data_IF_386386520156
#
_entry.id   IF_386386520156
#
_cell.length_a   1.000
_cell.length_b   1.000
_cell.length_c   1.000
_cell.angle_alpha   90.00
_cell.angle_beta   90.00
_cell.angle_gamma   90.00
#
_symmetry.space_group_name_H-M   'P 1'
#
loop_
_entity.id
_entity.type
_entity.pdbx_description
1 polymer ?
#
# COMPACT_ATOMS: atom_id res chain seq x y z
N UNK A 1 6.95 -32.87 18.92
CA UNK A 1 8.09 -31.49 19.13
C UNK A 1 8.49 -31.39 18.03
N UNK A 2 8.35 -31.93 16.54
CA UNK A 2 9.17 -31.24 15.09
C UNK A 2 8.02 -30.13 14.88
N UNK A 3 6.26 -30.05 15.94
CA UNK A 3 5.41 -29.14 14.96
C UNK A 3 5.91 -28.01 16.17
N UNK A 4 6.25 -28.45 17.30
CA UNK A 4 6.20 -26.83 17.79
C UNK A 4 7.61 -26.45 17.53
N UNK A 5 8.73 -26.71 17.17
CA UNK A 5 9.81 -25.25 16.77
C UNK A 5 9.36 -24.86 15.07
N UNK A 6 8.71 -25.36 14.51
CA UNK A 6 8.24 -25.06 13.65
C UNK A 6 7.27 -23.81 13.88
N UNK A 7 6.43 -23.85 14.59
CA UNK A 7 5.02 -22.42 14.79
C UNK A 7 6.17 -21.63 15.66
N UNK A 8 7.08 -22.09 16.86
CA UNK A 8 7.83 -20.79 17.59
C UNK A 8 9.08 -19.87 16.15
N UNK A 9 9.40 -20.66 15.22
CA UNK A 9 10.02 -19.85 14.11
C UNK A 9 9.19 -19.02 13.49
N UNK A 10 7.72 -19.75 13.16
CA UNK A 10 6.95 -18.74 12.61
C UNK A 10 6.30 -17.81 13.64
N UNK A 11 6.45 -17.74 14.53
CA UNK A 11 6.16 -16.42 15.51
C UNK A 11 6.85 -15.54 15.44
N UNK A 12 8.91 -15.93 15.89
CA UNK A 12 9.41 -15.22 15.32
C UNK A 12 9.77 -14.14 14.48
N UNK A 13 9.36 -15.45 13.26
CA UNK A 13 9.45 -14.02 11.91
C UNK A 13 8.32 -13.24 11.50
N UNK A 14 7.22 -13.73 12.29
CA UNK A 14 6.02 -12.82 12.34
C UNK A 14 5.97 -11.32 13.15
N UNK A 15 7.09 -11.73 14.58
CA UNK A 15 7.28 -10.54 15.67
C UNK A 15 8.60 -9.69 14.94
N UNK A 16 9.36 -10.64 14.15
CA UNK A 16 10.45 -9.71 13.27
C UNK A 16 10.25 -8.68 12.54
N UNK A 17 8.99 -9.22 11.31
CA UNK A 17 8.74 -8.81 10.61
C UNK A 17 8.04 -7.31 11.48
N UNK A 18 7.58 -7.45 12.64
CA UNK A 18 6.92 -5.92 13.40
C UNK A 18 8.34 -5.09 14.09
N UNK A 19 9.03 -5.66 13.80
CA UNK A 19 10.59 -4.94 13.72
C UNK A 19 11.14 -4.01 12.67
N UNK A 20 10.86 -4.37 11.90
CA UNK A 20 11.36 -3.76 10.31
C UNK A 20 10.53 -3.09 10.18
N UNK A 21 8.88 -2.64 10.03
CA UNK A 21 8.49 -1.55 10.51
C UNK A 21 8.50 -0.33 10.61
N UNK A 22 9.01 0.13 11.74
CA UNK A 22 9.32 1.85 11.82
C UNK A 22 10.72 1.90 11.03
N UNK A 23 11.45 1.14 10.49
CA UNK A 23 12.31 0.96 9.17
C UNK A 23 12.08 1.36 7.82
N UNK A 24 11.12 0.22 7.90
CA UNK A 24 10.68 0.29 6.37
C UNK A 24 10.02 1.67 6.27
N UNK A 25 9.33 2.06 7.25
CA UNK A 25 8.69 3.43 7.35
C UNK A 25 9.73 5.01 7.63
N UNK A 26 11.05 4.36 7.75
CA UNK A 26 11.75 5.70 7.72
C UNK A 26 12.24 5.68 6.33
N UNK A 27 12.61 4.42 5.68
CA UNK A 27 13.12 4.44 4.07
C UNK A 27 12.34 4.52 3.16
N UNK A 28 10.72 4.55 3.31
CA UNK A 28 9.42 5.37 2.20
C UNK A 28 10.04 6.73 2.46
N UNK A 29 9.43 7.38 3.66
CA UNK A 29 9.85 8.57 4.09
C UNK A 29 11.14 9.45 3.83
N UNK A 30 12.33 8.61 3.80
CA UNK A 30 13.06 9.77 3.10
C UNK A 30 13.01 9.52 1.83
N UNK A 31 12.88 8.97 1.04
CA UNK A 31 12.39 8.64 0.01
C UNK A 31 11.80 9.76 -1.12
N UNK A 32 10.63 9.96 -0.21
CA UNK A 32 9.10 10.47 -0.65
C UNK A 32 9.61 12.39 -0.18
N UNK A 33 10.48 12.58 0.78
CA UNK A 33 10.86 13.82 1.11
C UNK A 33 10.05 14.60 2.15
N UNK A 34 9.80 15.96 2.08
CA UNK A 34 9.11 16.14 3.25
C UNK A 34 7.56 16.06 3.10
N UNK A 35 6.63 15.79 3.72
CA UNK A 35 5.06 16.00 3.58
C UNK A 35 4.45 17.46 3.22
N UNK A 36 3.92 17.17 2.08
CA UNK A 36 3.00 18.80 1.59
C UNK A 36 1.49 18.66 2.24
N UNK A 37 1.16 17.84 2.36
CA UNK A 37 -0.46 16.99 2.77
C UNK A 37 -1.07 15.67 3.28
N UNK A 38 -1.15 15.89 4.55
CA UNK A 38 -1.44 14.20 5.00
C UNK A 38 -3.01 14.25 4.36
N UNK A 39 -3.68 13.12 3.65
CA UNK A 39 -4.66 12.83 3.42
C UNK A 39 -5.00 11.36 4.73
N UNK A 40 -4.75 11.64 5.90
CA UNK A 40 -5.51 10.49 6.84
C UNK A 40 -7.03 10.07 6.32
N UNK A 41 -6.79 9.42 5.26
CA UNK A 41 -8.12 8.23 5.12
C UNK A 41 -7.99 7.33 6.95
N UNK A 42 -9.23 6.88 7.46
CA UNK A 42 -9.80 6.25 8.60
C UNK A 42 -9.41 4.70 8.39
N UNK A 43 -8.60 4.48 9.02
CA UNK A 43 -8.09 2.88 9.11
C UNK A 43 -9.06 2.58 8.97
N UNK A 44 -9.21 0.74 8.48
CA UNK A 44 -10.49 -0.10 8.24
C UNK A 44 -9.97 -1.14 9.38
N UNK A 45 -10.75 -1.75 10.20
CA UNK A 45 -10.91 -2.16 11.22
C UNK A 45 -10.30 -3.59 10.72
N UNK A 46 -10.43 -3.93 9.30
CA UNK A 46 -10.62 -5.30 8.65
C UNK A 46 -8.90 -5.69 8.94
N UNK A 47 -8.09 -5.03 8.73
CA UNK A 47 -6.74 -4.81 7.85
C UNK A 47 -5.79 -5.38 9.83
N UNK A 48 -6.78 -4.59 10.93
CA UNK A 48 -6.64 -5.17 12.01
C UNK A 48 -6.72 -6.75 12.48
N UNK A 49 -8.27 -6.82 11.92
CA UNK A 49 -8.62 -8.38 12.28
C UNK A 49 -7.88 -9.61 11.22
N UNK A 50 -7.77 -9.45 10.48
CA UNK A 50 -7.15 -10.06 9.75
C UNK A 50 -4.97 -10.57 10.14
N UNK A 51 -5.11 -9.30 10.35
CA UNK A 51 -3.37 -9.51 11.40
C UNK A 51 -3.67 -10.09 12.73
N UNK A 52 -4.40 -10.08 13.14
CA UNK A 52 -5.30 -11.15 14.55
C UNK A 52 -5.23 -12.37 14.57
N UNK A 53 -6.21 -12.77 13.13
CA UNK A 53 -6.28 -13.79 12.76
C UNK A 53 -5.02 -15.05 12.00
N UNK A 54 -4.21 -14.38 11.77
CA UNK A 54 -3.06 -15.13 11.39
C UNK A 54 -2.01 -15.26 12.48
N UNK A 55 -2.41 -14.75 13.40
CA UNK A 55 -1.27 -15.25 14.61
C UNK A 55 -2.36 -16.05 15.58
N UNK A 56 -3.53 -15.92 15.45
CA UNK A 56 -5.01 -17.34 15.53
C UNK A 56 -4.61 -18.42 14.91
N UNK A 57 -4.47 -18.29 13.97
CA UNK A 57 -4.00 -19.40 13.06
C UNK A 57 -2.61 -20.47 13.03
N UNK A 58 -1.82 -19.69 13.88
CA UNK A 58 -0.56 -20.01 13.83
C UNK A 58 -0.47 -20.42 15.35
N UNK A 59 -1.50 -20.25 16.39
CA UNK A 59 -1.40 -20.77 17.76
C UNK A 59 -2.09 -21.83 17.72
N UNK A 60 -3.37 -22.17 17.13
CA UNK A 60 -4.06 -23.22 16.72
C UNK A 60 -3.65 -24.31 16.18
N UNK A 61 -2.46 -24.71 15.22
CA UNK A 61 -1.80 -25.44 14.90
C UNK A 61 -0.99 -26.05 16.10
N UNK A 62 -0.52 -25.38 17.51
CA UNK A 62 -0.30 -25.98 18.43
C UNK A 62 -0.93 -27.06 19.41
N UNK A 63 -2.53 -26.65 19.19
CA UNK A 63 -3.18 -27.51 19.73
C UNK A 63 -3.83 -28.74 18.30
N UNK A 64 -3.24 -28.82 17.37
CA UNK A 64 -3.80 -29.71 16.32
C UNK A 64 -2.42 -30.97 15.90
N UNK A 65 -2.63 -31.59 15.86
CA UNK A 65 -1.48 -32.44 15.13
C UNK A 65 -1.43 -32.91 13.46
N UNK A 66 -1.18 -31.64 13.12
CA UNK A 66 -1.31 -31.39 11.27
C UNK A 66 0.08 -32.63 11.28
N UNK A 67 -0.12 -32.70 9.61
CA UNK A 67 1.08 -33.65 9.19
C UNK A 67 2.25 -32.58 8.87
N UNK A 68 3.89 -32.78 9.06
CA UNK A 68 4.50 -31.79 8.81
C UNK A 68 4.70 -31.03 7.61
N UNK A 69 4.30 -30.98 6.28
CA UNK A 69 4.13 -30.30 5.25
C UNK A 69 2.58 -29.44 5.18
N UNK A 70 1.81 -29.75 5.88
CA UNK A 70 0.21 -28.88 5.85
C UNK A 70 0.91 -27.90 7.50
N UNK A 71 1.32 -28.14 8.37
CA UNK A 71 2.18 -27.13 9.30
C UNK A 71 2.93 -26.27 8.05
N UNK A 72 3.77 -26.63 7.59
CA UNK A 72 4.76 -25.76 6.70
C UNK A 72 4.18 -24.48 5.68
N UNK A 73 2.99 -25.24 5.20
CA UNK A 73 1.96 -24.52 4.00
C UNK A 73 1.16 -23.83 4.97
N UNK A 74 0.41 -23.83 6.21
CA UNK A 74 -0.48 -23.00 7.34
C UNK A 74 0.76 -21.63 7.58
N UNK A 75 2.06 -22.01 8.20
CA UNK A 75 2.32 -21.13 8.76
C UNK A 75 3.11 -20.07 7.89
N UNK A 76 3.68 -21.08 6.73
CA UNK A 76 3.78 -19.60 5.54
C UNK A 76 3.07 -18.84 4.76
N UNK A 77 1.62 -19.29 5.06
CA UNK A 77 0.40 -18.40 4.36
C UNK A 77 0.96 -17.31 5.32
N UNK A 78 0.40 -17.34 7.01
CA UNK A 78 0.20 -16.90 8.06
C UNK A 78 1.23 -15.85 7.48
N UNK A 79 2.99 -15.87 7.57
CA UNK A 79 3.73 -15.24 7.89
C UNK A 79 3.62 -14.13 6.49
N UNK A 80 3.43 -14.83 5.11
CA UNK A 80 3.12 -13.72 3.97
C UNK A 80 1.96 -13.46 4.08
N UNK A 81 0.37 -13.11 4.62
CA UNK A 81 -0.24 -12.86 5.03
C UNK A 81 0.05 -11.33 6.16
N UNK A 82 0.85 -11.96 7.30
CA UNK A 82 1.14 -10.80 8.29
C UNK A 82 2.01 -9.83 7.24
N UNK A 83 2.84 -10.36 6.58
CA UNK A 83 3.78 -9.51 5.87
C UNK A 83 3.10 -8.11 4.97
N UNK A 84 2.43 -8.67 3.92
CA UNK A 84 1.37 -7.99 3.33
C UNK A 84 0.66 -7.06 3.98
N UNK A 85 -0.33 -7.53 4.93
CA UNK A 85 -1.34 -6.73 5.96
C UNK A 85 -0.75 -5.94 6.39
N UNK A 86 0.28 -5.79 7.05
CA UNK A 86 1.47 -4.89 7.56
C UNK A 86 1.70 -3.79 6.91
N UNK A 87 2.64 -4.67 5.69
CA UNK A 87 2.51 -3.08 4.81
C UNK A 87 1.80 -2.48 4.38
N UNK A 88 0.70 -3.00 4.24
CA UNK A 88 -0.59 -2.05 3.47
C UNK A 88 -1.23 -1.38 4.89
N UNK A 89 -0.90 -1.54 6.36
CA UNK A 89 -1.13 -0.41 7.13
C UNK A 89 -0.28 0.35 7.55
N UNK A 90 1.35 0.24 7.02
CA UNK A 90 1.91 1.44 7.32
C UNK A 90 1.58 2.01 6.11
N UNK A 91 1.53 1.76 4.65
CA UNK A 91 1.82 2.93 3.55
C UNK A 91 -0.04 3.31 3.39
N UNK A 92 -1.02 3.18 4.31
CA UNK A 92 -2.35 3.80 4.78
C UNK A 92 -2.16 4.30 5.34
N UNK A 93 -0.74 4.16 6.54
CA UNK A 93 -0.73 5.61 8.01
C UNK A 93 0.25 6.79 6.91
N UNK A 94 0.70 6.03 5.59
CA UNK A 94 1.21 7.26 5.13
C UNK A 94 0.51 7.60 4.35
N UNK A 95 -0.37 7.38 3.68
CA UNK A 95 -1.37 8.31 3.01
C UNK A 95 -1.27 9.72 2.74
N UNK A 96 -0.98 10.40 1.94
CA UNK A 96 -0.06 11.62 1.65
C UNK A 96 0.26 11.80 0.18
N UNK A 97 0.58 13.40 0.34
CA UNK A 97 1.24 14.17 -0.74
C UNK A 97 2.49 14.12 -0.15
N UNK A 98 3.23 13.69 -1.32
CA UNK A 98 4.68 14.22 -0.23
C UNK A 98 5.78 14.75 -1.66
N UNK A 99 6.89 15.39 -1.39
CA UNK A 99 7.54 16.07 -2.30
C UNK A 99 7.93 15.30 -3.60
N UNK A 100 8.28 14.69 -3.48
CA UNK A 100 8.57 13.11 -4.81
C UNK A 100 7.83 12.33 -5.01
N UNK A 101 6.47 12.73 -4.23
CA UNK A 101 5.71 11.60 -4.95
C UNK A 101 4.63 11.79 -4.33
N UNK A 102 3.32 10.60 -4.39
CA UNK A 102 2.05 10.88 -3.61
C UNK A 102 2.07 8.90 -2.70
N UNK A 103 1.31 8.82 -1.65
CA UNK A 103 1.31 7.30 -1.16
C UNK A 103 -0.59 7.76 -1.48
N UNK A 104 -1.34 7.09 -1.79
CA UNK A 104 -2.52 6.95 -2.07
C UNK A 104 -3.03 4.96 -1.86
N UNK A 105 -4.33 4.78 -1.28
CA UNK A 105 -4.32 3.32 -0.77
C UNK A 105 -3.48 2.48 -0.43
N UNK A 106 -2.34 2.40 -0.07
CA UNK A 106 -1.05 1.79 0.16
C UNK A 106 -0.37 1.55 -1.24
N UNK A 107 -0.28 2.48 -1.97
CA UNK A 107 0.49 2.29 -3.16
C UNK A 107 1.38 3.82 -2.95
N UNK A 108 2.72 3.45 -3.69
CA UNK A 108 3.64 4.62 -3.75
C UNK A 108 3.64 4.86 -5.12
N UNK A 109 3.48 6.07 -5.33
CA UNK A 109 4.02 6.54 -6.50
C UNK A 109 5.03 7.75 -6.66
N UNK A 110 6.25 7.67 -7.30
CA UNK A 110 6.88 8.68 -7.47
C UNK A 110 6.38 9.23 -8.64
N UNK A 111 7.27 10.84 -8.73
CA UNK A 111 6.87 11.60 -9.69
C UNK A 111 7.61 11.58 -10.71
N UNK A 112 9.17 11.18 -10.08
CA UNK A 112 9.84 10.62 -11.60
C UNK A 112 9.48 9.37 -12.51
N UNK A 113 8.45 8.50 -11.75
CA UNK A 113 8.07 7.65 -12.66
C UNK A 113 7.18 7.55 -13.66
N UNK A 114 5.75 8.68 -13.41
CA UNK A 114 5.32 8.86 -13.77
C UNK A 114 5.40 9.24 -15.59
N UNK A 115 5.10 8.38 -16.24
CA UNK A 115 4.78 8.74 -17.69
C UNK A 115 3.53 9.28 -18.41
N UNK A 116 2.34 9.06 -17.90
CA UNK A 116 1.28 10.11 -18.77
C UNK A 116 0.08 9.57 -17.64
N UNK A 117 -0.88 10.37 -17.64
CA UNK A 117 -2.10 10.11 -17.22
C UNK A 117 -3.40 10.02 -18.24
N UNK A 118 -3.33 8.90 -18.26
CA UNK A 118 -4.41 8.52 -19.53
C UNK A 118 -5.87 8.89 -19.85
N UNK A 119 -6.18 8.51 -18.49
CA UNK A 119 -7.91 9.29 -18.23
C UNK A 119 -7.65 10.44 -18.66
N UNK A 120 -6.62 11.58 -18.13
CA UNK A 120 -6.44 13.35 -18.43
C UNK A 120 -6.38 13.21 -20.01
N UNK A 121 -5.58 12.45 -20.78
CA UNK A 121 -5.61 12.19 -22.24
C UNK A 121 -6.94 12.23 -23.22
N UNK A 122 -7.65 11.19 -22.30
CA UNK A 122 -8.85 10.92 -23.32
C UNK A 122 -9.90 12.42 -23.22
N UNK A 123 -10.59 12.13 -24.61
CA UNK A 123 -11.40 13.21 -24.93
C UNK A 123 -12.62 13.41 -23.91
N UNK A 124 -13.12 14.35 -24.04
CA UNK A 124 -13.86 14.96 -22.55
C UNK A 124 -15.37 13.90 -22.38
N UNK A 125 -15.94 13.36 -23.67
CA UNK A 125 -16.92 12.51 -23.87
C UNK A 125 -16.68 10.89 -23.19
N UNK A 126 -15.16 10.85 -23.38
CA UNK A 126 -14.28 9.25 -22.86
C UNK A 126 -14.26 9.28 -21.54
N UNK A 127 -14.21 10.83 -20.97
CA UNK A 127 -13.68 10.66 -19.66
C UNK A 127 -14.76 11.02 -18.58
N UNK A 128 -16.51 10.95 -19.39
CA UNK A 128 -17.26 10.71 -18.29
C UNK A 128 -17.91 9.72 -18.17
N UNK A 129 -17.18 8.30 -19.01
CA UNK A 129 -17.42 6.89 -18.11
C UNK A 129 -16.26 6.59 -17.12
N UNK A 130 -15.35 7.39 -17.40
CA UNK A 130 -14.72 6.90 -15.56
C UNK A 130 -15.02 7.92 -14.38
N UNK A 131 -14.92 7.04 -13.37
CA UNK A 131 -15.14 7.57 -12.30
C UNK A 131 -14.63 9.12 -11.95
N UNK A 132 -14.98 10.05 -11.74
CA UNK A 132 -14.46 11.38 -11.47
C UNK A 132 -13.54 11.54 -10.04
N UNK A 133 -13.47 10.51 -9.28
CA UNK A 133 -13.29 10.14 -8.06
C UNK A 133 -11.53 9.70 -8.22
N UNK A 134 -11.43 8.78 -9.77
CA UNK A 134 -9.99 7.96 -9.62
C UNK A 134 -9.09 8.97 -10.66
N UNK A 135 -8.04 9.60 -10.31
CA UNK A 135 -6.65 9.69 -11.08
C UNK A 135 -5.82 8.61 -11.31
N UNK A 136 -5.91 8.18 -12.61
CA UNK A 136 -4.96 6.95 -13.20
C UNK A 136 -3.80 7.36 -13.77
N UNK A 137 -3.47 6.91 -12.73
CA UNK A 137 -1.32 7.68 -13.71
C UNK A 137 -1.27 6.35 -13.58
N UNK A 138 0.37 6.35 -15.56
CA UNK A 138 0.30 5.11 -15.64
C UNK A 138 2.12 5.45 -15.27
N UNK A 139 3.05 4.31 -15.21
CA UNK A 139 4.02 4.21 -14.73
C UNK A 139 5.18 3.57 -15.41
N UNK A 140 6.29 4.20 -15.66
CA UNK A 140 7.17 3.46 -16.87
C UNK A 140 7.48 1.85 -16.60
N UNK A 141 7.48 1.53 -15.12
CA UNK A 141 7.81 -0.01 -14.83
C UNK A 141 6.49 -0.84 -14.42
N UNK A 142 5.07 0.27 -14.21
CA UNK A 142 4.16 -0.48 -13.95
C UNK A 142 2.77 -0.08 -14.67
N UNK A 143 2.29 -1.30 -14.18
CA UNK A 143 0.79 -1.05 -15.21
C UNK A 143 0.09 -0.16 -14.37
N UNK A 144 -0.82 0.94 -14.90
CA UNK A 144 -1.93 1.95 -14.39
C UNK A 144 -1.85 1.48 -12.90
N UNK A 145 -1.93 2.57 -11.87
CA UNK A 145 -2.12 2.38 -10.91
C UNK A 145 -3.49 3.42 -10.64
N UNK A 146 -4.26 3.16 -10.26
CA UNK A 146 -6.02 4.12 -9.76
C UNK A 146 -5.66 4.38 -8.60
N UNK A 147 -5.72 5.68 -8.08
CA UNK A 147 -5.23 6.64 -7.34
C UNK A 147 -7.05 7.22 -6.29
N UNK A 148 -7.55 6.33 -5.74
CA UNK A 148 -8.88 6.49 -5.52
C UNK A 148 -8.64 8.04 -4.44
N UNK A 149 -9.62 8.89 -4.91
CA UNK A 149 -10.13 9.81 -3.86
C UNK A 149 -11.53 9.85 -3.52
N UNK A 150 -11.98 10.67 -2.26
CA UNK A 150 -13.39 10.51 -1.56
C UNK A 150 -14.04 11.36 -2.60
N UNK A 151 -13.73 12.66 -3.11
CA UNK A 151 -14.27 13.52 -3.91
C UNK A 151 -14.10 13.85 -5.07
N UNK A 152 -14.58 14.29 -6.25
CA UNK A 152 -14.12 14.97 -7.88
C UNK A 152 -12.89 15.96 -7.08
N UNK A 153 -13.98 16.96 -6.30
CA UNK A 153 -13.07 18.44 -6.03
C UNK A 153 -11.92 17.88 -5.13
N UNK A 154 -11.84 17.08 -4.64
CA UNK A 154 -10.72 16.32 -3.69
C UNK A 154 -9.00 15.74 -4.61
N UNK A 155 -9.68 15.23 -5.76
CA UNK A 155 -9.00 15.08 -6.86
C UNK A 155 -8.45 15.94 -7.26
N UNK A 156 -9.07 17.39 -8.00
CA UNK A 156 -8.76 18.56 -8.49
C UNK A 156 -7.48 18.82 -8.07
N UNK A 157 -7.77 19.22 -6.12
CA UNK A 157 -7.35 19.66 -5.47
C UNK A 157 -5.41 18.97 -5.63
N UNK A 158 -5.87 17.73 -5.77
CA UNK A 158 -4.70 17.03 -5.25
C UNK A 158 -3.90 17.17 -6.61
N UNK A 159 -4.45 17.18 -8.04
CA UNK A 159 -3.71 17.45 -9.28
C UNK A 159 -2.71 18.16 -9.25
N UNK A 160 -3.82 19.75 -8.60
CA UNK A 160 -3.57 21.22 -8.86
C UNK A 160 -2.09 20.76 -8.39
N UNK A 161 -2.05 20.53 -6.84
CA UNK A 161 -1.25 20.29 -6.07
C UNK A 161 0.31 19.34 -6.59
N UNK A 162 -0.55 18.21 -7.51
CA UNK A 162 1.10 17.94 -7.81
C UNK A 162 1.75 18.47 -8.97
N UNK A 163 0.95 19.46 -9.66
CA UNK A 163 1.51 20.41 -10.58
C UNK A 163 2.34 21.52 -10.17
N UNK A 164 1.33 22.19 -9.02
CA UNK A 164 2.17 23.09 -8.18
C UNK A 164 3.76 22.34 -8.02
N UNK A 165 3.88 21.33 -7.44
CA UNK A 165 5.07 20.95 -6.94
C UNK A 165 6.35 20.30 -8.11
N UNK A 166 5.67 19.69 -9.28
CA UNK A 166 6.45 18.97 -10.01
C UNK A 166 5.36 19.48 -11.68
N UNK A 167 6.32 21.16 -12.05
CA UNK A 167 5.61 21.67 -13.23
C UNK A 167 6.18 20.41 -14.78
N UNK A 168 6.95 19.81 -14.42
CA UNK A 168 7.37 18.77 -15.40
C UNK A 168 6.51 17.76 -15.80
N UNK A 169 5.66 17.62 -14.84
CA UNK A 169 4.41 16.50 -14.65
C UNK A 169 3.09 17.14 -15.97
N UNK A 170 3.05 18.98 -15.88
CA UNK A 170 2.53 19.49 -16.85
C UNK A 170 2.78 18.93 -17.95
N UNK A 171 3.76 19.05 -18.58
CA UNK A 171 4.33 18.53 -20.00
C UNK A 171 3.79 17.24 -20.27
N UNK A 172 2.96 16.16 -19.31
CA UNK A 172 2.35 14.77 -19.84
C UNK A 172 0.76 15.23 -20.21
N UNK A 173 0.49 16.73 -19.71
CA UNK A 173 -0.62 16.72 -19.91
C UNK A 173 -1.03 17.28 -21.31
N UNK A 174 -0.13 17.02 -21.93
CA UNK A 174 -0.11 18.22 -23.41
C UNK A 174 0.17 16.85 -24.17
#
# INVERSE_FOLDING_TARGET
MKTSYICIISYIIMFGSLLLFPFYKKQILAKMGNCVHIKTKKKSPLSLIIYVLCFVIVLLELFRKLSLSMNLMISGCAILGVFIITKEIVLYSLNGIYQNGVICNSEVVYYSDIMSFPVLQLPKNEQANYDSSFLVVSIGRKDNINLCYKDEDECKSVLDAMLSICPSLQKLLN
#
